data_IF_244015408375
#
_entry.id   IF_244015408375
#
_cell.length_a   1.000
_cell.length_b   1.000
_cell.length_c   1.000
_cell.angle_alpha   90.00
_cell.angle_beta   90.00
_cell.angle_gamma   90.00
#
_symmetry.space_group_name_H-M   'P 1'
#
loop_
_entity.id
_entity.type
_entity.pdbx_description
1 polymer ?
#
# COMPACT_ATOMS: atom_id res chain seq x y z
N UNK A 1 73.48 23.40 -73.33
CA UNK A 1 74.84 22.64 -72.85
C UNK A 1 75.20 22.44 -71.84
N UNK A 2 74.95 21.09 -71.04
CA UNK A 2 75.69 19.76 -71.06
C UNK A 2 77.14 20.27 -70.44
N UNK A 3 77.48 19.44 -69.21
CA UNK A 3 77.41 18.26 -68.73
C UNK A 3 78.55 17.61 -68.32
N UNK A 4 78.62 17.18 -66.95
CA UNK A 4 80.28 16.28 -66.73
C UNK A 4 81.45 17.49 -66.49
N UNK A 5 82.76 16.95 -65.36
CA UNK A 5 82.47 15.63 -64.62
C UNK A 5 83.93 16.02 -63.49
N UNK A 6 83.33 15.03 -62.61
CA UNK A 6 84.47 14.28 -61.74
C UNK A 6 85.99 14.65 -61.06
N UNK A 7 86.19 14.12 -59.93
CA UNK A 7 87.88 13.53 -59.58
C UNK A 7 88.48 14.67 -58.65
N UNK A 8 89.28 14.15 -57.65
CA UNK A 8 89.52 12.92 -56.83
C UNK A 8 89.83 13.09 -55.35
N UNK A 9 90.53 12.13 -54.50
CA UNK A 9 90.35 12.18 -53.12
C UNK A 9 91.51 11.86 -52.29
N UNK A 10 91.87 11.13 -51.44
CA UNK A 10 92.91 10.17 -50.65
C UNK A 10 93.65 10.90 -49.69
N UNK A 11 93.79 11.37 -48.19
CA UNK A 11 93.02 9.90 -47.11
C UNK A 11 94.53 10.71 -45.86
N UNK A 12 93.98 10.23 -44.40
CA UNK A 12 94.39 9.06 -43.62
C UNK A 12 93.53 9.57 -42.19
N UNK A 13 92.46 9.01 -41.38
CA UNK A 13 92.29 7.99 -41.42
C UNK A 13 93.22 7.46 -39.91
N UNK A 14 92.30 7.20 -38.58
CA UNK A 14 92.73 6.48 -37.34
C UNK A 14 91.28 6.25 -36.92
N UNK A 15 90.92 5.09 -37.20
CA UNK A 15 90.35 3.84 -36.68
C UNK A 15 90.70 3.94 -35.13
N UNK A 16 89.93 3.18 -33.92
CA UNK A 16 88.70 2.51 -34.12
C UNK A 16 87.74 2.96 -33.00
N UNK A 17 86.25 2.04 -32.68
CA UNK A 17 85.45 1.58 -32.71
C UNK A 17 83.93 2.25 -32.38
N UNK A 18 82.78 0.70 -33.27
CA UNK A 18 82.84 0.01 -33.97
C UNK A 18 81.74 0.19 -34.43
N UNK A 19 81.53 -0.57 -35.76
CA UNK A 19 80.14 -0.45 -36.66
C UNK A 19 80.00 -1.82 -36.36
N UNK A 20 78.70 -1.67 -36.11
CA UNK A 20 77.57 -3.35 -36.75
C UNK A 20 76.15 -2.63 -37.38
N UNK A 21 76.27 -2.49 -38.90
CA UNK A 21 75.47 -2.39 -39.42
C UNK A 21 74.39 -3.94 -38.99
N UNK A 22 72.81 -4.00 -38.95
CA UNK A 22 72.26 -4.38 -40.21
C UNK A 22 70.62 -4.56 -39.90
N UNK A 23 70.01 -4.06 -40.90
CA UNK A 23 68.32 -4.41 -41.15
C UNK A 23 66.97 -3.49 -39.96
N UNK A 24 66.65 -2.42 -41.17
CA UNK A 24 65.75 -2.20 -41.39
C UNK A 24 64.18 -2.21 -40.16
N UNK A 25 63.37 -1.12 -40.67
CA UNK A 25 62.21 -1.33 -40.38
C UNK A 25 61.14 -1.49 -39.27
N UNK A 26 60.62 -0.73 -38.69
CA UNK A 26 58.85 -0.19 -38.31
C UNK A 26 58.54 -0.60 -37.20
N UNK A 27 57.80 0.81 -36.42
CA UNK A 27 56.71 0.56 -35.47
C UNK A 27 56.25 1.80 -34.93
N UNK A 28 55.80 2.45 -36.32
CA UNK A 28 54.66 3.63 -36.11
C UNK A 28 53.26 3.18 -36.52
N UNK A 29 52.72 2.73 -35.47
CA UNK A 29 51.06 1.29 -35.89
C UNK A 29 50.69 1.61 -34.62
N UNK A 30 51.35 1.44 -32.89
CA UNK A 30 50.96 0.78 -32.51
C UNK A 30 50.06 1.70 -31.45
N UNK A 31 49.90 2.82 -31.29
CA UNK A 31 49.88 3.76 -30.47
C UNK A 31 48.13 4.08 -30.44
N UNK A 32 47.88 4.15 -31.52
CA UNK A 32 46.27 4.29 -32.36
C UNK A 32 45.70 2.70 -31.74
N UNK A 33 46.66 1.75 -32.00
CA UNK A 33 45.72 0.19 -31.90
C UNK A 33 44.97 0.29 -29.72
N UNK A 34 46.74 0.84 -29.42
CA UNK A 34 45.92 0.37 -27.78
C UNK A 34 44.94 1.75 -27.30
N UNK A 35 45.20 2.99 -28.03
CA UNK A 35 44.04 3.94 -27.03
C UNK A 35 42.58 3.28 -28.10
N UNK A 36 42.58 2.38 -29.18
CA UNK A 36 41.13 1.58 -29.45
C UNK A 36 41.15 0.60 -28.68
N UNK A 37 42.00 0.04 -28.30
CA UNK A 37 41.76 -1.74 -26.90
C UNK A 37 41.90 -0.86 -25.94
N UNK A 38 41.90 0.61 -25.38
CA UNK A 38 41.98 1.05 -24.30
C UNK A 38 39.87 1.67 -23.63
N UNK A 39 39.53 1.83 -25.16
CA UNK A 39 38.08 2.45 -25.80
C UNK A 39 37.20 1.82 -25.35
N UNK A 40 37.89 0.30 -26.45
CA UNK A 40 36.99 -0.65 -26.19
C UNK A 40 36.82 -1.49 -24.76
N UNK A 41 38.05 -1.85 -24.15
CA UNK A 41 37.34 -2.12 -22.57
C UNK A 41 37.07 -1.41 -22.42
N UNK A 42 36.93 -0.07 -22.01
CA UNK A 42 35.91 0.47 -21.60
C UNK A 42 34.38 0.60 -21.68
N UNK A 43 34.15 0.21 -23.08
CA UNK A 43 32.57 -0.25 -24.06
C UNK A 43 32.44 -1.25 -22.99
N UNK A 44 33.34 -2.38 -22.62
CA UNK A 44 32.98 -3.70 -22.38
C UNK A 44 32.91 -3.83 -21.08
N UNK A 45 33.38 -2.46 -20.44
CA UNK A 45 32.84 -2.56 -18.73
C UNK A 45 31.72 -1.56 -18.71
N UNK A 46 31.65 -0.53 -19.53
CA UNK A 46 30.20 -0.10 -19.41
C UNK A 46 29.24 -0.76 -19.79
N UNK A 47 28.97 -1.58 -21.10
CA UNK A 47 28.06 -2.76 -21.28
C UNK A 47 27.49 -3.36 -19.83
N UNK A 48 28.50 -4.05 -19.62
CA UNK A 48 28.75 -5.29 -18.33
C UNK A 48 28.20 -4.43 -16.92
N UNK A 49 28.71 -3.15 -16.47
CA UNK A 49 27.64 -2.49 -15.92
C UNK A 49 26.49 -2.17 -15.89
N UNK A 50 26.02 -2.15 -16.98
CA UNK A 50 24.55 -1.73 -17.85
C UNK A 50 23.76 -3.22 -17.48
N UNK A 51 24.57 -3.95 -17.78
CA UNK A 51 23.19 -5.18 -17.85
C UNK A 51 23.57 -5.85 -16.19
N UNK A 52 24.62 -6.04 -15.53
CA UNK A 52 24.32 -5.87 -14.09
C UNK A 52 23.53 -5.08 -13.25
N UNK A 53 23.78 -3.75 -14.13
CA UNK A 53 22.56 -3.02 -13.21
C UNK A 53 21.02 -3.07 -13.94
N UNK A 54 20.72 -3.33 -14.78
CA UNK A 54 19.46 -4.27 -15.47
C UNK A 54 19.17 -5.75 -14.75
N UNK A 55 19.71 -6.64 -14.45
CA UNK A 55 19.86 -7.44 -13.73
C UNK A 55 19.37 -7.50 -12.21
N UNK A 56 20.17 -6.68 -11.74
CA UNK A 56 19.78 -5.85 -10.40
C UNK A 56 18.26 -5.45 -9.86
N UNK A 57 17.85 -4.37 -11.07
CA UNK A 57 16.60 -3.97 -11.44
C UNK A 57 15.45 -5.33 -11.40
N UNK A 58 15.64 -6.21 -12.50
CA UNK A 58 14.47 -7.64 -12.35
C UNK A 58 14.88 -8.07 -10.72
N UNK A 59 15.92 -8.28 -10.28
CA UNK A 59 15.65 -9.17 -8.88
C UNK A 59 14.54 -7.98 -7.60
N UNK A 60 15.01 -7.09 -7.99
CA UNK A 60 13.95 -6.14 -7.00
C UNK A 60 12.60 -6.14 -7.49
N UNK A 61 12.03 -6.06 -8.46
CA UNK A 61 11.39 -6.44 -9.19
C UNK A 61 10.25 -7.80 -8.27
N UNK A 62 11.29 -8.50 -8.73
CA UNK A 62 10.61 -10.22 -8.18
C UNK A 62 10.32 -10.35 -6.49
N UNK A 63 11.06 -9.27 -5.87
CA UNK A 63 11.35 -9.55 -4.61
C UNK A 63 9.57 -9.08 -4.65
N UNK A 64 9.34 -7.73 -5.30
CA UNK A 64 7.94 -7.01 -4.84
C UNK A 64 6.95 -7.62 -5.10
N UNK A 65 6.99 -8.17 -6.52
CA UNK A 65 5.47 -8.99 -6.83
C UNK A 65 5.41 -10.21 -6.28
N UNK A 66 6.55 -11.12 -6.09
CA UNK A 66 6.74 -11.88 -4.98
C UNK A 66 6.33 -12.01 -3.25
N UNK A 67 5.54 -10.85 -2.98
CA UNK A 67 5.29 -10.43 -1.77
C UNK A 67 3.64 -10.08 -2.06
N UNK A 68 3.54 -8.91 -2.94
CA UNK A 68 1.67 -8.84 -3.61
C UNK A 68 1.40 -9.85 -3.73
N UNK A 69 1.72 -10.95 -4.50
CA UNK A 69 1.46 -12.77 -4.65
C UNK A 69 1.19 -13.34 -3.10
N UNK A 70 2.15 -13.13 -2.33
CA UNK A 70 1.73 -13.75 -1.08
C UNK A 70 0.61 -13.16 -0.14
N UNK A 71 0.20 -11.83 -0.48
CA UNK A 71 -0.75 -10.98 0.20
C UNK A 71 -1.75 -11.54 -0.48
N UNK A 72 -2.01 -11.65 -1.68
CA UNK A 72 -2.68 -11.91 -2.39
C UNK A 72 -3.42 -13.20 -2.71
N UNK A 73 -2.67 -14.32 -2.48
CA UNK A 73 -2.92 -15.92 -2.04
C UNK A 73 -3.31 -15.61 -0.43
N UNK A 74 -2.86 -15.07 0.36
CA UNK A 74 -2.99 -15.18 1.94
C UNK A 74 -4.84 -14.51 1.79
N UNK A 75 -5.25 -13.36 1.18
CA UNK A 75 -6.09 -12.92 1.38
C UNK A 75 -7.24 -13.54 -0.16
N UNK A 76 -7.01 -14.77 -0.72
CA UNK A 76 -7.60 -15.70 -1.65
C UNK A 76 -8.36 -16.57 -0.56
N UNK A 77 -7.35 -17.26 0.11
CA UNK A 77 -7.19 -18.44 1.03
C UNK A 77 -8.69 -17.87 2.39
N UNK A 78 -8.42 -16.51 2.50
CA UNK A 78 -9.26 -16.29 3.70
C UNK A 78 -10.34 -16.39 3.45
N UNK A 79 -10.39 -15.51 2.19
CA UNK A 79 -11.83 -15.42 1.38
C UNK A 79 -12.68 -16.87 1.15
N UNK A 80 -12.08 -17.77 1.23
CA UNK A 80 -12.06 -19.12 0.76
C UNK A 80 -12.77 -19.55 2.13
N UNK A 81 -11.75 -19.51 3.08
CA UNK A 81 -12.21 -20.34 4.72
C UNK A 81 -13.16 -19.50 5.01
N UNK A 82 -13.79 -18.21 4.54
CA UNK A 82 -15.33 -17.64 5.21
C UNK A 82 -15.96 -18.08 4.29
N UNK A 83 -16.07 -18.24 2.93
CA UNK A 83 -16.88 -19.34 2.21
C UNK A 83 -17.43 -20.49 2.41
N UNK A 84 -16.13 -21.33 3.16
CA UNK A 84 -16.42 -22.80 3.37
C UNK A 84 -17.30 -22.58 5.04
N UNK A 85 -16.70 -21.67 6.25
CA UNK A 85 -17.36 -21.15 7.11
C UNK A 85 -18.71 -20.76 6.90
N UNK A 86 -19.33 -20.02 5.80
CA UNK A 86 -20.78 -19.51 5.39
C UNK A 86 -21.13 -20.78 4.57
N UNK A 87 -20.69 -21.41 4.04
CA UNK A 87 -21.20 -23.02 3.69
C UNK A 87 -21.82 -23.90 4.73
N UNK A 88 -21.24 -23.98 5.55
CA UNK A 88 -21.21 -25.10 6.93
C UNK A 88 -22.34 -24.40 7.59
N UNK A 89 -22.25 -23.05 7.97
CA UNK A 89 -23.43 -22.69 8.65
C UNK A 89 -24.62 -22.84 7.64
N UNK A 90 -25.06 -22.66 6.90
CA UNK A 90 -25.87 -23.02 5.71
C UNK A 90 -26.46 -24.35 6.12
N UNK A 91 -25.44 -25.31 5.84
CA UNK A 91 -25.72 -26.79 5.93
C UNK A 91 -26.69 -27.36 7.22
N UNK A 92 -25.45 -26.26 8.63
CA UNK A 92 -26.12 -26.68 9.50
C UNK A 92 -27.49 -26.23 9.82
N UNK A 93 -27.83 -24.56 9.20
CA UNK A 93 -29.38 -24.07 9.18
C UNK A 93 -30.36 -25.24 8.83
N UNK A 94 -29.62 -26.20 7.64
CA UNK A 94 -30.60 -26.95 6.83
C UNK A 94 -30.92 -27.89 7.58
N UNK A 95 -29.96 -28.60 8.39
CA UNK A 95 -29.89 -29.67 8.95
C UNK A 95 -30.78 -29.72 10.39
N UNK A 96 -30.68 -28.16 10.90
CA UNK A 96 -31.84 -27.77 12.02
C UNK A 96 -33.31 -27.83 11.50
N UNK A 97 -33.53 -26.93 10.21
CA UNK A 97 -34.87 -27.11 9.13
C UNK A 97 -35.50 -28.72 9.44
N UNK A 98 -34.43 -29.67 8.42
CA UNK A 98 -34.78 -30.37 8.63
C UNK A 98 -35.16 -32.02 9.77
N UNK A 99 -34.50 -31.51 10.93
CA UNK A 99 -34.78 -31.73 12.14
C UNK A 99 -36.05 -31.46 12.68
N UNK A 100 -36.66 -30.05 12.57
CA UNK A 100 -37.48 -29.58 13.15
C UNK A 100 -38.74 -29.85 11.91
N UNK A 101 -39.09 -30.14 10.95
CA UNK A 101 -39.76 -31.15 9.73
C UNK A 101 -39.89 -32.26 10.35
N UNK A 102 -39.00 -32.83 10.80
CA UNK A 102 -38.73 -34.10 11.44
C UNK A 102 -39.59 -34.16 12.42
N UNK A 103 -39.39 -33.26 13.37
CA UNK A 103 -40.24 -33.36 14.70
C UNK A 103 -41.97 -33.30 14.29
N UNK A 104 -42.02 -31.93 13.77
CA UNK A 104 -43.45 -31.75 13.68
C UNK A 104 -44.00 -32.89 13.10
N UNK A 105 -43.81 -33.54 12.03
CA UNK A 105 -43.77 -34.91 11.48
C UNK A 105 -44.40 -36.24 12.15
N UNK A 106 -43.57 -35.66 13.02
CA UNK A 106 -43.34 -37.04 14.22
C UNK A 106 -44.08 -36.77 15.47
N UNK A 107 -45.26 -35.98 15.63
CA UNK A 107 -45.69 -35.93 16.77
C UNK A 107 -47.21 -34.55 16.96
N UNK A 108 -48.28 -35.46 16.36
CA UNK A 108 -49.87 -35.22 16.64
C UNK A 108 -49.54 -35.28 18.26
N UNK A 109 -49.50 -33.56 18.89
CA UNK A 109 -50.01 -33.10 19.96
C UNK A 109 -50.78 -32.18 19.61
N UNK A 110 -50.94 -31.07 20.99
CA UNK A 110 -51.87 -30.09 21.02
C UNK A 110 -51.42 -29.12 19.80
N UNK A 111 -52.04 -28.87 19.10
CA UNK A 111 -51.18 -27.87 17.76
C UNK A 111 -51.05 -26.17 18.30
N UNK A 112 -51.71 -25.80 19.32
CA UNK A 112 -51.90 -24.63 19.70
C UNK A 112 -50.13 -24.38 20.96
N UNK A 113 -50.35 -25.33 21.33
CA UNK A 113 -49.13 -25.24 22.69
C UNK A 113 -47.83 -25.27 22.11
N UNK A 114 -47.72 -26.35 21.10
CA UNK A 114 -46.59 -27.07 20.39
C UNK A 114 -45.86 -25.51 19.84
N UNK A 115 -46.91 -24.96 18.82
CA UNK A 115 -46.95 -23.70 18.17
C UNK A 115 -45.85 -22.74 19.01
N UNK A 116 -46.83 -22.66 20.25
CA UNK A 116 -46.17 -21.31 21.18
C UNK A 116 -44.89 -21.61 21.54
N UNK A 117 -44.61 -22.99 22.18
CA UNK A 117 -43.42 -23.34 22.42
C UNK A 117 -42.13 -23.02 21.58
N UNK A 118 -42.37 -23.46 20.45
CA UNK A 118 -41.67 -23.21 19.29
C UNK A 118 -41.53 -21.59 19.06
N UNK A 119 -42.71 -20.50 19.05
CA UNK A 119 -42.44 -19.34 18.58
C UNK A 119 -41.91 -18.19 19.70
N UNK A 120 -42.00 -19.35 21.18
CA UNK A 120 -40.98 -18.45 22.20
C UNK A 120 -39.46 -19.05 22.28
N UNK A 121 -39.70 -20.06 21.57
CA UNK A 121 -38.24 -20.61 20.96
C UNK A 121 -37.66 -19.65 19.97
N UNK A 122 -38.47 -19.25 19.17
CA UNK A 122 -37.75 -18.05 17.81
C UNK A 122 -37.29 -16.80 18.65
N UNK A 123 -38.31 -16.35 19.72
CA UNK A 123 -38.25 -15.11 20.43
C UNK A 123 -36.76 -15.14 20.95
N UNK A 124 -36.54 -16.21 22.09
CA UNK A 124 -35.02 -16.52 22.22
C UNK A 124 -34.16 -16.34 21.84
N UNK A 125 -34.16 -16.90 20.78
CA UNK A 125 -33.17 -17.05 19.46
C UNK A 125 -32.96 -15.63 19.06
N UNK A 126 -34.01 -14.67 18.69
CA UNK A 126 -33.92 -13.19 18.25
C UNK A 126 -33.35 -12.39 19.50
N UNK A 127 -33.67 -12.89 20.44
CA UNK A 127 -33.10 -11.87 21.76
C UNK A 127 -31.63 -12.77 22.10
N UNK A 128 -31.00 -13.47 21.39
CA UNK A 128 -29.57 -13.85 21.55
C UNK A 128 -29.33 -13.30 20.41
N UNK A 129 -29.33 -13.25 19.04
CA UNK A 129 -29.15 -12.29 18.11
C UNK A 129 -28.81 -11.16 18.76
N UNK A 130 -29.47 -10.51 19.11
CA UNK A 130 -29.70 -9.07 19.51
C UNK A 130 -28.89 -8.73 20.93
N UNK A 131 -28.46 -9.37 21.49
CA UNK A 131 -27.20 -9.40 22.39
C UNK A 131 -26.08 -9.66 21.85
N UNK A 132 -26.00 -10.65 20.76
CA UNK A 132 -24.63 -11.17 20.12
C UNK A 132 -24.61 -9.48 19.05
N UNK A 133 -25.45 -9.22 18.46
CA UNK A 133 -25.15 -8.32 17.49
C UNK A 133 -24.56 -6.82 18.29
N UNK A 134 -25.22 -6.44 19.28
CA UNK A 134 -24.93 -5.37 20.80
C UNK A 134 -23.63 -5.56 21.09
N UNK A 135 -22.90 -6.63 21.46
CA UNK A 135 -22.23 -6.75 22.33
C UNK A 135 -20.77 -7.35 21.58
N UNK A 136 -21.30 -8.18 20.74
CA UNK A 136 -19.69 -8.29 19.77
C UNK A 136 -19.53 -7.75 18.43
N UNK A 137 -20.55 -7.75 17.91
CA UNK A 137 -20.33 -7.17 16.41
C UNK A 137 -20.56 -5.28 16.36
N UNK A 138 -20.93 -4.81 17.46
CA UNK A 138 -21.66 -3.02 18.09
C UNK A 138 -22.63 -2.57 16.74
N UNK A 139 -23.19 -3.48 16.24
CA UNK A 139 -24.43 -3.50 15.63
C UNK A 139 -25.55 -3.15 15.64
N UNK A 140 -25.82 -1.83 16.62
CA UNK A 140 -26.77 -1.44 17.28
C UNK A 140 -28.11 -1.20 16.62
N UNK A 141 -28.04 -0.99 15.24
CA UNK A 141 -28.94 -1.31 14.59
C UNK A 141 -29.89 -2.64 14.18
N UNK A 142 -29.09 -3.85 13.63
CA UNK A 142 -29.13 -5.13 13.64
C UNK A 142 -29.75 -5.80 15.09
N UNK A 143 -28.98 -5.23 16.16
CA UNK A 143 -29.46 -5.39 17.89
C UNK A 143 -31.06 -4.98 17.32
N UNK A 144 -31.34 -3.95 17.26
CA UNK A 144 -32.45 -2.68 17.89
C UNK A 144 -33.80 -4.01 16.36
N UNK A 145 -33.31 -4.33 15.28
CA UNK A 145 -34.02 -4.86 14.37
C UNK A 145 -34.20 -6.34 14.34
N UNK A 146 -33.57 -6.92 15.56
CA UNK A 146 -33.85 -8.66 16.29
C UNK A 146 -34.57 -8.14 17.05
N UNK A 147 -34.81 -7.39 18.23
CA UNK A 147 -35.66 -6.73 19.16
C UNK A 147 -37.38 -6.61 18.69
N UNK A 148 -37.00 -6.17 17.70
CA UNK A 148 -38.19 -4.97 17.21
C UNK A 148 -39.10 -6.41 16.33
N UNK A 149 -38.10 -7.80 16.07
CA UNK A 149 -38.81 -8.89 15.11
C UNK A 149 -39.30 -9.67 16.20
N UNK A 150 -38.72 -9.77 17.68
CA UNK A 150 -38.71 -10.50 18.89
C UNK A 150 -40.18 -10.11 19.02
N UNK A 151 -40.14 -8.72 19.34
CA UNK A 151 -41.72 -8.40 20.04
C UNK A 151 -42.52 -8.43 18.97
N UNK A 152 -42.77 -8.52 17.65
CA UNK A 152 -44.02 -8.67 16.60
C UNK A 152 -43.99 -10.25 16.87
N UNK A 153 -43.14 -11.11 17.35
CA UNK A 153 -43.39 -12.61 17.29
C UNK A 153 -44.17 -13.11 18.73
N UNK A 154 -43.72 -11.50 19.68
CA UNK A 154 -44.43 -12.46 21.27
C UNK A 154 -46.01 -11.40 20.89
N UNK A 155 -46.14 -10.37 20.05
CA UNK A 155 -47.45 -10.03 19.59
C UNK A 155 -48.16 -11.15 18.96
N UNK A 156 -47.96 -11.69 18.20
CA UNK A 156 -48.47 -12.97 17.97
C UNK A 156 -49.09 -13.66 18.66
N UNK A 157 -48.21 -14.45 19.48
CA UNK A 157 -48.64 -15.21 20.45
C UNK A 157 -49.96 -14.78 21.67
N UNK A 158 -50.17 -13.82 21.49
CA UNK A 158 -51.03 -12.22 22.31
C UNK A 158 -51.71 -13.26 23.76
N UNK A 159 -50.34 -13.62 24.69
CA UNK A 159 -50.39 -14.04 26.11
C UNK A 159 -50.09 -13.22 26.69
N UNK A 160 -51.15 -12.46 27.61
CA UNK A 160 -51.08 -11.56 28.92
C UNK A 160 -49.64 -11.99 29.87
N UNK A 161 -49.29 -12.94 30.03
CA UNK A 161 -48.19 -13.28 30.70
C UNK A 161 -46.98 -12.41 29.89
N UNK A 162 -47.10 -11.90 29.02
CA UNK A 162 -45.68 -12.10 27.92
C UNK A 162 -45.50 -10.35 27.88
N UNK A 163 -46.53 -9.90 28.82
CA UNK A 163 -46.47 -8.03 28.53
C UNK A 163 -45.50 -7.72 29.07
N UNK A 164 -44.59 -8.07 30.55
CA UNK A 164 -43.62 -8.25 31.19
C UNK A 164 -42.07 -8.18 29.88
N UNK A 165 -42.59 -8.94 29.47
CA UNK A 165 -41.03 -9.55 28.66
C UNK A 165 -40.81 -8.46 26.69
N UNK A 166 -42.59 -8.03 26.30
CA UNK A 166 -42.61 -6.72 25.70
C UNK A 166 -42.04 -5.47 26.11
N UNK A 167 -42.30 -5.38 27.81
CA UNK A 167 -41.88 -3.78 28.05
C UNK A 167 -40.26 -3.91 28.22
N UNK A 168 -39.61 -4.99 28.67
CA UNK A 168 -38.01 -5.11 28.55
C UNK A 168 -37.24 -5.27 27.13
N UNK A 169 -38.35 -5.55 26.44
CA UNK A 169 -37.47 -5.49 25.45
C UNK A 169 -37.51 -4.16 24.87
N UNK A 170 -39.02 -3.32 25.09
CA UNK A 170 -39.06 -1.99 24.76
C UNK A 170 -37.98 -1.08 25.31
N UNK A 171 -37.64 -1.23 26.31
CA UNK A 171 -36.61 -0.39 27.14
C UNK A 171 -35.54 -0.90 26.65
N UNK A 172 -35.12 -1.87 26.44
CA UNK A 172 -33.50 -2.06 25.68
C UNK A 172 -33.35 -1.69 24.23
N UNK A 173 -34.51 -1.53 23.16
CA UNK A 173 -34.83 -0.93 21.91
C UNK A 173 -34.38 1.00 22.18
N UNK A 174 -35.03 1.09 23.70
CA UNK A 174 -35.24 2.55 23.55
C UNK A 174 -33.46 2.91 24.01
N UNK A 175 -33.01 2.20 24.55
CA UNK A 175 -31.48 2.23 25.61
C UNK A 175 -30.94 2.61 24.31
N UNK A 176 -30.59 1.45 23.47
CA UNK A 176 -30.03 1.15 21.95
C UNK A 176 -30.57 2.45 21.04
N UNK A 177 -31.75 3.36 20.94
CA UNK A 177 -32.28 4.24 20.06
C UNK A 177 -31.34 5.23 20.73
N UNK A 178 -31.12 5.82 22.03
CA UNK A 178 -30.50 6.56 22.96
C UNK A 178 -29.09 6.48 22.09
N UNK A 179 -28.41 5.55 21.56
CA UNK A 179 -27.00 5.73 21.01
C UNK A 179 -26.95 5.91 19.64
N UNK A 180 -28.15 5.63 18.64
CA UNK A 180 -28.09 5.55 17.46
C UNK A 180 -27.95 6.51 16.50
N UNK A 181 -27.28 7.64 17.25
CA UNK A 181 -27.25 8.99 16.80
C UNK A 181 -26.15 9.51 15.54
N UNK A 182 -24.97 8.09 15.39
CA UNK A 182 -24.04 8.32 14.97
C UNK A 182 -24.44 7.47 13.25
N UNK A 183 -24.32 8.92 12.07
CA UNK A 183 -24.66 8.26 10.78
C UNK A 183 -22.88 7.87 9.74
N UNK A 184 -22.97 6.13 10.57
CA UNK A 184 -22.15 5.48 10.13
C UNK A 184 -22.45 4.94 8.57
N UNK A 185 -23.25 5.36 8.18
CA UNK A 185 -23.59 4.83 6.55
C UNK A 185 -23.14 6.30 5.82
N UNK A 186 -23.36 7.50 6.31
CA UNK A 186 -23.23 8.61 5.75
C UNK A 186 -21.40 8.80 5.80
N UNK A 187 -21.28 8.79 6.57
CA UNK A 187 -19.80 8.40 6.58
C UNK A 187 -18.91 7.20 6.05
N UNK A 188 -18.84 6.00 6.00
CA UNK A 188 -18.77 4.79 5.29
C UNK A 188 -19.18 5.57 3.44
N UNK A 189 -20.29 6.29 3.16
CA UNK A 189 -20.46 6.94 1.80
C UNK A 189 -19.35 7.82 1.64
N UNK A 190 -19.07 8.56 2.44
CA UNK A 190 -17.97 9.72 2.23
C UNK A 190 -16.59 8.94 1.86
N UNK A 191 -16.08 7.98 2.74
CA UNK A 191 -15.42 7.70 2.56
C UNK A 191 -15.24 6.56 1.11
N UNK A 192 -16.12 6.17 0.65
CA UNK A 192 -16.17 5.22 -0.76
C UNK A 192 -16.01 6.91 -1.63
N UNK A 193 -16.67 7.63 -1.52
CA UNK A 193 -16.52 9.00 -2.26
C UNK A 193 -14.96 9.15 -2.85
N UNK A 194 -14.98 10.07 -1.49
CA UNK A 194 -12.90 10.17 -1.67
C UNK A 194 -12.70 8.88 -1.99
N UNK A 195 -12.19 7.63 -1.89
CA UNK A 195 -11.39 6.27 -2.42
C UNK A 195 -11.67 6.69 -3.74
N UNK A 196 -13.04 6.87 -4.92
CA UNK A 196 -13.21 6.99 -6.17
C UNK A 196 -12.38 8.23 -6.65
N UNK A 197 -11.84 9.15 -5.61
CA UNK A 197 -11.57 10.48 -6.45
C UNK A 197 -10.02 10.74 -6.24
N UNK A 198 -9.61 9.63 -5.43
CA UNK A 198 -8.39 9.60 -5.00
C UNK A 198 -7.10 9.80 -6.07
N UNK A 199 -7.77 9.32 -7.93
CA UNK A 199 -7.19 9.80 -9.11
C UNK A 199 -6.87 11.33 -9.21
N UNK A 200 -7.87 11.82 -9.05
CA UNK A 200 -7.56 13.76 -9.04
C UNK A 200 -6.51 14.20 -8.71
N UNK A 201 -6.08 13.40 -7.17
CA UNK A 201 -5.07 14.41 -6.55
C UNK A 201 -3.83 14.48 -7.42
N UNK A 202 -3.27 15.49 -6.85
CA UNK A 202 -1.75 16.06 -7.62
C UNK A 202 -0.67 15.69 -6.79
N UNK A 203 -0.08 14.88 -7.46
CA UNK A 203 1.19 14.03 -6.15
C UNK A 203 1.79 15.17 -6.60
N UNK A 204 2.67 15.92 -5.45
CA UNK A 204 4.23 16.42 -5.53
C UNK A 204 5.44 16.35 -6.47
N UNK A 205 5.51 17.26 -7.22
CA UNK A 205 6.44 16.52 -8.08
C UNK A 205 8.04 17.07 -6.98
N UNK A 206 8.86 16.76 -7.16
CA UNK A 206 10.30 17.21 -6.82
C UNK A 206 11.10 18.37 -7.74
N UNK A 207 11.79 19.07 -6.90
CA UNK A 207 12.42 20.49 -8.08
C UNK A 207 12.92 19.64 -9.40
N UNK A 208 12.46 20.11 -10.32
CA UNK A 208 12.84 19.50 -11.35
C UNK A 208 14.25 19.94 -11.43
N UNK A 209 15.42 18.87 -11.63
CA UNK A 209 16.51 18.76 -11.74
C UNK A 209 16.91 19.95 -13.29
N UNK A 210 16.89 21.05 -13.84
CA UNK A 210 17.38 21.91 -14.77
C UNK A 210 18.72 21.85 -14.72
N UNK A 211 19.10 21.18 -15.70
CA UNK A 211 20.24 20.82 -15.86
C UNK A 211 21.17 21.92 -16.77
N UNK A 212 20.67 23.39 -15.97
CA UNK A 212 21.55 24.72 -16.14
C UNK A 212 22.73 24.64 -16.93
N UNK A 213 22.57 25.31 -18.29
CA UNK A 213 23.93 24.55 -19.27
C UNK A 213 25.16 25.43 -18.93
N UNK A 214 26.03 24.74 -18.67
CA UNK A 214 27.50 24.92 -18.07
C UNK A 214 28.21 25.67 -19.62
N UNK A 215 28.02 26.67 -20.06
CA UNK A 215 28.37 27.03 -21.37
C UNK A 215 28.64 28.55 -21.43
N UNK A 216 29.64 28.84 -20.63
CA UNK A 216 30.61 29.80 -20.28
C UNK A 216 31.75 29.37 -19.89
N UNK A 217 33.34 30.14 -19.60
CA UNK A 217 34.32 30.22 -19.64
C UNK A 217 35.45 30.24 -20.35
N UNK A 218 35.32 30.75 -21.78
CA UNK A 218 36.51 30.98 -22.85
C UNK A 218 37.53 32.07 -22.04
N UNK A 219 38.78 31.87 -22.87
CA UNK A 219 40.01 32.92 -22.83
C UNK A 219 40.91 33.06 -21.18
N UNK A 220 41.63 32.08 -21.99
CA UNK A 220 43.23 31.85 -21.04
C UNK A 220 43.69 32.63 -20.28
N UNK A 221 44.64 31.95 -19.03
CA UNK A 221 45.80 32.91 -18.56
C UNK A 221 46.89 31.77 -18.91
N UNK A 222 48.12 32.48 -19.19
CA UNK A 222 49.38 31.43 -19.35
C UNK A 222 50.45 31.73 -18.11
N UNK A 223 50.74 30.04 -17.76
CA UNK A 223 51.73 30.17 -16.65
C UNK A 223 53.12 29.37 -17.66
N UNK A 224 54.16 29.55 -17.23
CA UNK A 224 55.37 27.91 -17.33
C UNK A 224 55.05 27.47 -15.86
N UNK A 225 54.67 26.48 -15.74
CA UNK A 225 55.44 25.14 -14.99
C UNK A 225 55.07 23.50 -15.67
N UNK A 226 56.07 22.91 -15.47
CA UNK A 226 55.87 21.56 -16.12
C UNK A 226 54.59 20.36 -16.20
N UNK A 227 54.36 20.57 -17.30
CA UNK A 227 53.18 19.76 -17.92
C UNK A 227 52.50 18.50 -16.89
N UNK A 228 53.26 18.01 -16.31
CA UNK A 228 53.01 16.69 -15.66
C UNK A 228 51.95 17.35 -14.17
N UNK A 229 52.47 18.36 -13.60
CA UNK A 229 51.65 18.96 -12.74
C UNK A 229 50.26 18.90 -13.16
N UNK A 230 50.66 19.72 -14.31
CA UNK A 230 48.92 20.11 -15.02
C UNK A 230 48.05 19.03 -15.03
N UNK A 231 48.26 17.92 -15.67
CA UNK A 231 47.49 16.67 -16.07
C UNK A 231 47.35 16.23 -14.17
N UNK A 232 47.74 16.16 -13.62
CA UNK A 232 47.73 15.35 -12.20
C UNK A 232 46.77 16.41 -11.21
N UNK A 233 46.76 17.62 -11.37
CA UNK A 233 46.04 18.09 -11.25
C UNK A 233 44.01 18.63 -11.54
N UNK A 234 44.33 18.69 -13.20
CA UNK A 234 43.55 18.68 -13.83
C UNK A 234 42.42 17.63 -13.55
N UNK A 235 42.90 16.18 -13.28
CA UNK A 235 42.47 14.92 -13.25
C UNK A 235 42.41 14.95 -11.38
N UNK A 236 42.75 15.31 -11.12
CA UNK A 236 42.68 15.67 -9.32
C UNK A 236 40.92 16.72 -8.95
N UNK A 237 40.71 17.78 -10.25
CA UNK A 237 39.74 18.34 -10.03
C UNK A 237 38.93 17.92 -10.83
N UNK A 238 38.69 16.98 -11.09
CA UNK A 238 37.64 16.04 -12.73
C UNK A 238 37.32 14.92 -11.19
N UNK A 239 38.16 14.26 -10.10
CA UNK A 239 38.01 13.03 -9.04
C UNK A 239 37.58 14.38 -8.15
N UNK A 240 37.27 15.50 -7.75
CA UNK A 240 37.27 15.89 -6.85
C UNK A 240 35.12 16.42 -7.22
N UNK A 241 35.15 16.80 -8.71
CA UNK A 241 33.91 16.95 -9.13
C UNK A 241 32.92 15.95 -9.42
N UNK A 242 33.46 14.82 -8.90
CA UNK A 242 32.59 13.31 -8.66
C UNK A 242 32.37 13.14 -7.65
N UNK A 243 32.74 13.41 -7.14
CA UNK A 243 32.28 13.54 -4.93
C UNK A 243 31.48 14.66 -4.55
N UNK A 244 30.51 14.01 -5.04
CA UNK A 244 29.10 15.24 -4.39
C UNK A 244 28.88 14.89 -2.99
N UNK A 245 29.13 15.97 -2.07
CA UNK A 245 29.18 15.69 -0.61
C UNK A 245 27.45 16.69 -0.69
N UNK A 246 27.27 14.89 -0.45
CA UNK A 246 25.50 15.39 -0.05
C UNK A 246 25.14 15.30 1.11
N UNK A 247 24.99 16.77 1.75
CA UNK A 247 24.46 17.51 3.02
C UNK A 247 23.42 17.01 3.00
N UNK A 248 23.26 16.51 4.33
CA UNK A 248 21.74 15.61 4.56
C UNK A 248 21.03 17.44 5.28
N UNK A 249 20.91 17.91 4.13
CA UNK A 249 19.56 18.92 4.17
C UNK A 249 18.22 18.04 3.71
N UNK A 250 17.39 18.39 4.38
CA UNK A 250 15.89 17.53 4.69
C UNK A 250 14.84 17.87 3.55
N UNK A 251 15.46 17.00 2.11
CA UNK A 251 14.92 17.45 0.55
C UNK A 251 13.70 16.49 0.57
N UNK A 252 12.79 16.44 0.83
CA UNK A 252 11.69 15.02 0.82
C UNK A 252 10.87 15.03 -0.33
N UNK A 253 11.18 15.18 -1.37
CA UNK A 253 10.55 15.50 -3.13
C UNK A 253 11.50 14.38 -4.14
N UNK A 254 11.37 13.06 -3.60
CA UNK A 254 12.13 12.21 -4.42
C UNK A 254 11.44 12.64 -6.08
N UNK A 255 11.81 12.77 -7.27
CA UNK A 255 10.86 12.78 -8.13
C UNK A 255 10.29 11.49 -8.60
N UNK A 256 8.96 11.14 -8.09
CA UNK A 256 8.58 9.79 -8.19
C UNK A 256 8.42 9.26 -9.63
N UNK A 257 9.22 8.77 -10.15
CA UNK A 257 8.68 7.50 -11.06
C UNK A 257 7.56 7.28 -11.31
N UNK A 258 7.09 6.78 -12.55
CA UNK A 258 5.83 6.87 -13.89
C UNK A 258 5.22 5.65 -12.53
N UNK A 259 5.88 4.61 -12.61
CA UNK A 259 5.39 3.37 -11.94
C UNK A 259 5.05 3.71 -10.68
N UNK A 260 6.44 4.19 -9.24
CA UNK A 260 6.08 5.02 -8.10
C UNK A 260 4.80 5.61 -7.93
N UNK A 261 4.09 6.57 -8.72
CA UNK A 261 2.85 7.19 -8.77
C UNK A 261 2.10 6.10 -9.00
N UNK A 262 1.83 5.15 -9.56
CA UNK A 262 0.89 4.58 -9.00
C UNK A 262 0.11 3.43 -7.85
N UNK A 263 1.24 2.97 -7.46
CA UNK A 263 1.28 2.38 -5.79
C UNK A 263 0.86 3.78 -4.96
N UNK A 264 1.18 5.00 -4.59
CA UNK A 264 0.65 5.91 -3.98
C UNK A 264 -0.73 5.97 -3.94
N UNK A 265 -0.72 6.51 -5.62
CA UNK A 265 -2.89 6.48 -4.94
C UNK A 265 -3.74 4.87 -4.59
N UNK A 266 -3.13 3.59 -5.15
CA UNK A 266 -3.41 2.29 -5.30
C UNK A 266 -3.53 2.13 -3.59
N UNK A 267 -2.32 2.24 -2.83
CA UNK A 267 -2.34 2.19 -1.37
C UNK A 267 -3.02 3.29 -0.86
N UNK A 268 -3.17 4.60 -0.91
CA UNK A 268 -4.26 5.50 -0.23
C UNK A 268 -5.57 5.02 -0.72
N UNK A 269 -5.73 4.84 -1.99
CA UNK A 269 -7.35 4.17 -1.94
C UNK A 269 -7.90 2.78 -0.69
N UNK A 270 -5.96 2.31 -1.16
CA UNK A 270 -6.46 0.82 0.04
C UNK A 270 -6.81 1.10 1.28
N UNK A 271 -6.58 2.22 2.21
CA UNK A 271 -5.96 2.84 3.38
C UNK A 271 -7.83 3.46 3.69
N UNK A 272 -8.71 3.87 2.36
CA UNK A 272 -9.48 4.68 2.61
C UNK A 272 -10.36 3.41 2.38
N UNK A 273 -10.33 2.45 1.71
CA UNK A 273 -11.09 1.03 1.51
C UNK A 273 -11.32 0.86 2.72
N UNK A 274 -9.84 0.32 3.44
CA UNK A 274 -9.64 -0.28 4.77
C UNK A 274 -10.35 0.35 6.14
N UNK A 275 -10.51 1.73 6.26
CA UNK A 275 -10.56 3.11 7.06
C UNK A 275 -12.21 2.29 7.24
N UNK A 276 -12.96 2.35 5.64
CA UNK A 276 -14.42 2.08 5.66
C UNK A 276 -14.83 0.66 5.89
N UNK A 277 -14.02 0.02 5.92
CA UNK A 277 -14.53 -1.78 6.46
C UNK A 277 -14.61 -1.32 7.84
N UNK A 278 -13.34 -1.00 8.47
CA UNK A 278 -13.15 -0.58 9.92
C UNK A 278 -14.45 0.04 10.51
N UNK A 279 -14.47 0.80 10.07
CA UNK A 279 -15.88 1.83 10.16
C UNK A 279 -17.36 1.12 10.43
N UNK A 280 -17.74 0.07 9.46
CA UNK A 280 -18.91 -0.35 9.37
C UNK A 280 -18.82 -2.08 9.99
N UNK A 281 -17.20 -2.07 10.64
CA UNK A 281 -17.07 -3.13 11.87
C UNK A 281 -17.36 -2.76 13.17
N UNK A 282 -17.35 -1.33 13.39
CA UNK A 282 -16.74 -0.84 14.49
C UNK A 282 -15.88 -0.32 15.19
N UNK A 283 -14.53 -0.96 14.36
CA UNK A 283 -13.15 -0.83 14.54
C UNK A 283 -12.69 0.67 15.03
N UNK A 284 -12.86 1.29 15.78
CA UNK A 284 -12.14 2.51 16.06
C UNK A 284 -10.89 2.68 16.04
N UNK A 285 -9.75 1.29 16.19
CA UNK A 285 -8.75 1.10 16.08
C UNK A 285 -7.86 1.31 14.96
N UNK A 286 -8.42 0.39 14.03
CA UNK A 286 -8.25 0.19 12.41
C UNK A 286 -8.47 1.45 11.77
N UNK A 287 -9.69 2.22 12.36
CA UNK A 287 -10.40 3.66 11.48
C UNK A 287 -9.42 4.56 11.90
N UNK A 288 -8.97 4.91 13.50
CA UNK A 288 -8.22 6.18 13.35
C UNK A 288 -7.00 5.66 12.85
N UNK A 289 -6.49 4.74 12.59
CA UNK A 289 -4.76 4.37 12.34
C UNK A 289 -4.95 4.53 10.24
N UNK A 290 -5.97 3.98 10.26
CA UNK A 290 -6.35 4.18 8.55
C UNK A 290 -6.10 5.62 7.81
N UNK A 291 -7.18 6.22 9.18
CA UNK A 291 -7.74 7.98 8.63
C UNK A 291 -6.18 8.82 8.86
N UNK A 292 -5.31 8.39 10.07
CA UNK A 292 -4.19 9.14 10.45
C UNK A 292 -3.43 8.80 8.90
N UNK A 293 -3.43 7.49 8.62
CA UNK A 293 -1.98 6.81 7.93
C UNK A 293 -1.88 7.56 6.41
N UNK A 294 -3.57 7.89 6.02
CA UNK A 294 -4.03 8.62 5.04
C UNK A 294 -3.89 9.60 4.79
N UNK A 295 -4.15 10.79 6.08
CA UNK A 295 -3.80 12.01 6.04
C UNK A 295 -2.11 12.31 6.22
N UNK A 296 -1.11 11.23 6.75
CA UNK A 296 0.10 11.71 6.44
C UNK A 296 0.67 11.48 4.66
N UNK A 297 0.14 10.51 4.36
CA UNK A 297 0.22 10.40 3.18
C UNK A 297 -0.39 11.12 1.88
N UNK A 298 -0.91 12.13 2.36
CA UNK A 298 -1.77 13.13 1.62
C UNK A 298 -0.90 14.29 2.06
N UNK A 299 -0.67 14.63 3.53
CA UNK A 299 0.36 15.79 3.69
C UNK A 299 1.81 15.78 3.35
N UNK A 300 2.30 14.59 2.85
CA UNK A 300 3.68 14.13 2.24
C UNK A 300 3.99 14.01 1.00
N UNK A 301 2.80 13.42 0.23
CA UNK A 301 3.06 13.38 -1.01
C UNK A 301 2.39 13.83 -2.16
N UNK A 302 1.44 14.64 -1.64
CA UNK A 302 0.24 15.24 -2.52
C UNK A 302 0.14 16.90 -2.07
N UNK A 303 -0.29 17.26 -3.33
CA UNK A 303 -0.52 19.23 -3.32
C UNK A 303 -2.25 19.52 -3.91
N UNK A 304 -2.41 20.43 -3.50
CA UNK A 304 -3.73 21.30 -4.15
C UNK A 304 -4.92 20.95 -3.00
N UNK A 305 -6.20 22.20 -3.89
CA UNK A 305 -6.77 22.29 -2.85
C UNK A 305 -7.95 20.90 -2.86
N UNK A 306 -7.80 20.03 -3.68
CA UNK A 306 -8.19 18.68 -3.69
C UNK A 306 -7.69 17.41 -2.69
N UNK A 307 -6.35 17.47 -2.29
CA UNK A 307 -5.69 17.39 -1.18
C UNK A 307 -6.02 18.04 0.28
N UNK A 308 -6.31 19.30 0.01
CA UNK A 308 -6.79 20.16 1.50
C UNK A 308 -8.17 19.86 1.85
N UNK A 309 -9.31 19.75 1.10
CA UNK A 309 -10.41 19.23 1.59
C UNK A 309 -10.18 18.09 1.65
N UNK A 310 -9.70 16.96 1.06
CA UNK A 310 -9.53 15.72 1.42
C UNK A 310 -9.11 15.88 2.98
N UNK A 311 -8.29 16.07 3.20
CA UNK A 311 -7.49 16.11 4.49
C UNK A 311 -8.49 16.97 5.48
N UNK A 312 -8.80 18.23 5.07
CA UNK A 312 -9.81 18.57 6.55
C UNK A 312 -11.45 17.51 7.08
N UNK A 313 -11.67 17.32 5.87
CA UNK A 313 -12.78 15.95 5.75
C UNK A 313 -12.45 14.64 6.70
N UNK A 314 -11.07 14.14 6.40
CA UNK A 314 -10.58 12.85 6.97
C UNK A 314 -10.41 13.00 8.55
N UNK A 315 -10.34 14.38 8.65
CA UNK A 315 -9.80 15.30 9.95
C UNK A 315 -11.10 15.09 10.97
N UNK A 316 -12.22 15.96 9.99
CA UNK A 316 -13.32 15.58 11.18
C UNK A 316 -13.86 14.53 11.32
N UNK A 317 -14.12 13.42 10.42
CA UNK A 317 -14.35 12.07 10.64
C UNK A 317 -13.36 11.28 11.95
N UNK A 318 -11.79 11.49 11.85
CA UNK A 318 -11.35 11.11 12.85
C UNK A 318 -11.45 11.70 14.79
N UNK A 319 -12.27 13.07 14.36
CA UNK A 319 -12.80 13.64 15.47
C UNK A 319 -13.58 12.85 15.89
N UNK A 320 -14.55 12.56 15.02
CA UNK A 320 -16.06 11.65 15.35
C UNK A 320 -15.70 10.51 16.20
N UNK A 321 -15.80 10.30 17.47
CA UNK A 321 -15.77 8.78 18.27
C UNK A 321 -16.87 7.89 18.18
N UNK A 322 -16.29 6.75 17.72
CA UNK A 322 -17.64 5.54 17.03
C UNK A 322 -17.73 4.61 18.34
N UNK A 323 -16.62 5.13 19.04
CA UNK A 323 -17.02 4.03 20.37
C UNK A 323 -17.93 4.36 21.35
N UNK A 324 -19.07 3.71 21.04
CA UNK A 324 -20.09 4.60 22.09
C UNK A 324 -20.65 3.33 23.15
N UNK A 325 -20.42 3.89 24.45
CA UNK A 325 -20.70 2.49 25.24
C UNK A 325 -22.16 1.82 25.21
N UNK A 326 -22.03 0.47 24.57
CA UNK A 326 -23.54 -0.42 24.54
C UNK A 326 -24.12 -0.73 25.78
N UNK A 327 -25.50 -0.32 26.04
CA UNK A 327 -25.94 -0.47 27.47
C UNK A 327 -26.31 -2.22 27.46
N UNK A 328 -26.13 -3.39 28.67
CA UNK A 328 -26.89 -4.06 28.68
C UNK A 328 -28.45 -4.31 28.06
N UNK A 329 -28.61 -5.51 27.57
CA UNK A 329 -30.05 -5.93 27.33
C UNK A 329 -29.90 -7.12 26.58
N UNK A 330 -29.09 -8.23 27.86
CA UNK A 330 -29.54 -9.29 28.23
C UNK A 330 -31.22 -9.19 29.19
N UNK A 331 -31.65 -8.54 29.27
CA UNK A 331 -32.55 -8.46 30.83
C UNK A 331 -33.91 -9.34 30.00
N UNK A 332 -34.54 -8.79 28.85
CA UNK A 332 -35.44 -9.74 28.02
C UNK A 332 -34.97 -11.39 28.06
N UNK A 333 -33.84 -11.68 27.74
CA UNK A 333 -33.30 -12.97 27.67
C UNK A 333 -33.63 -13.66 28.83
N UNK A 334 -32.66 -12.82 29.96
CA UNK A 334 -32.81 -13.65 30.89
C UNK A 334 -33.85 -14.07 31.69
N UNK A 335 -34.79 -13.20 31.43
CA UNK A 335 -36.57 -12.60 32.20
C UNK A 335 -37.52 -14.08 31.15
N UNK A 336 -36.83 -14.73 30.00
CA UNK A 336 -37.29 -15.63 29.43
C UNK A 336 -36.26 -17.24 29.53
N UNK A 337 -35.96 -16.79 29.99
CA UNK A 337 -34.71 -18.29 30.36
C UNK A 337 -35.20 -17.82 32.25
N UNK A 338 -35.88 -17.76 32.94
CA UNK A 338 -36.42 -17.41 33.89
C UNK A 338 -38.23 -18.25 33.68
N UNK A 339 -38.57 -17.63 33.24
CA UNK A 339 -40.06 -17.87 32.54
C UNK A 339 -40.18 -19.83 32.05
N UNK A 340 -38.78 -20.07 31.47
CA UNK A 340 -39.26 -21.08 31.08
C UNK A 340 -38.79 -22.43 32.21
N UNK A 341 -38.43 -22.25 33.23
CA UNK A 341 -37.86 -23.00 34.41
C UNK A 341 -39.41 -23.86 35.09
#
# INVERSE_FOLDING_TARGET
>A
MADKQTKQPIDDNVKDAEISETNQAGQKKNTEALIWIALLIVILLSVGSIAWFYQQLLQQQTEVDSAVDKQSTELSSLTQQHRQQFRQLNEQQQQLSDRLDEIANKKQFSNAELMKKWALQEVKYLLDIANQRALLAHDVTGAIQALSIADKQLESIADYKLHPLRALIAEEIMSLQSLASLDVTGMAIQLQVMANHVNDLRVKKGPEVTSASSDDLAVTASSDTPAWKQAISDIWQQLRSMVVIRHEQTGEAAVLVPEQRYFLYQNLRLQLESARLALLNADESSYKHSLSTTIDWLNHYFTGQQRDAMVNTLTNLSETDITIAIPDISGSLNWLEEYQQ
#
